data_IF_846753785424
#
_entry.id   IF_846753785424
#
_cell.length_a   1.000
_cell.length_b   1.000
_cell.length_c   1.000
_cell.angle_alpha   90.00
_cell.angle_beta   90.00
_cell.angle_gamma   90.00
#
_symmetry.space_group_name_H-M   'P 1'
#
loop_
_entity.id
_entity.type
_entity.pdbx_description
1 polymer ?
#
# COMPACT_ATOMS: atom_id res chain seq x y z
N UNK A 1 -28.07 15.64 -25.32
CA UNK A 1 -26.99 15.17 -24.40
C UNK A 1 -26.02 15.99 -24.01
N UNK A 2 -26.11 15.73 -22.63
CA UNK A 2 -24.83 16.26 -21.27
C UNK A 2 -24.19 15.49 -21.99
N UNK A 3 -22.45 16.28 -22.22
CA UNK A 3 -21.65 15.80 -22.47
C UNK A 3 -20.87 16.14 -21.05
N UNK A 4 -20.63 15.32 -20.06
CA UNK A 4 -20.28 14.55 -18.77
C UNK A 4 -18.94 14.85 -18.76
N UNK A 5 -18.50 15.30 -19.03
CA UNK A 5 -16.61 15.09 -18.90
C UNK A 5 -16.50 14.34 -17.77
N UNK A 6 -15.72 13.20 -18.20
CA UNK A 6 -15.09 12.65 -16.61
C UNK A 6 -13.84 13.23 -16.14
N UNK A 7 -14.43 13.32 -14.68
CA UNK A 7 -13.79 14.18 -13.63
C UNK A 7 -12.32 13.87 -13.22
N UNK A 8 -11.54 14.78 -13.38
CA UNK A 8 -10.05 14.44 -12.77
C UNK A 8 -10.09 14.34 -11.14
N UNK A 9 -9.38 13.95 -10.40
CA UNK A 9 -9.30 13.79 -9.26
C UNK A 9 -7.69 13.51 -8.91
N UNK A 10 -7.03 14.78 -8.44
CA UNK A 10 -5.62 14.83 -7.70
C UNK A 10 -5.38 14.60 -6.82
N UNK A 11 -4.16 13.66 -6.21
CA UNK A 11 -3.35 13.61 -5.20
C UNK A 11 -4.15 14.75 -3.73
N UNK A 12 -4.23 16.04 -4.24
CA UNK A 12 -4.30 16.53 -2.99
C UNK A 12 -5.78 16.90 -2.58
N UNK A 13 -6.88 15.96 -3.44
CA UNK A 13 -8.06 15.62 -3.34
C UNK A 13 -8.45 14.52 -2.41
N UNK A 14 -7.62 13.30 -3.16
CA UNK A 14 -7.68 12.01 -2.85
C UNK A 14 -7.38 12.20 -1.08
N UNK A 15 -6.32 12.84 -0.52
CA UNK A 15 -5.49 13.47 0.63
C UNK A 15 -6.23 13.62 1.47
N UNK A 16 -7.58 13.97 1.01
CA UNK A 16 -8.81 14.35 2.03
C UNK A 16 -9.86 13.74 2.34
N UNK A 17 -10.03 12.74 1.42
CA UNK A 17 -11.10 11.58 1.27
C UNK A 17 -10.84 10.26 1.66
N UNK A 18 -9.16 10.20 2.01
CA UNK A 18 -8.79 8.72 2.23
C UNK A 18 -8.99 8.29 3.68
N UNK A 19 -9.51 7.56 4.57
CA UNK A 19 -9.62 6.58 5.71
C UNK A 19 -9.44 5.17 5.60
N UNK A 20 -7.76 4.83 6.45
CA UNK A 20 -7.15 4.28 6.75
C UNK A 20 -7.94 2.74 6.78
N UNK A 21 -9.13 2.80 7.80
CA UNK A 21 -9.79 1.53 8.01
C UNK A 21 -10.77 1.37 7.01
N UNK A 22 -11.34 2.88 6.13
CA UNK A 22 -12.49 2.52 4.45
C UNK A 22 -11.15 1.68 3.83
N UNK A 23 -9.86 2.12 3.33
CA UNK A 23 -9.21 1.42 2.59
C UNK A 23 -8.67 -0.06 2.87
N UNK A 24 -8.38 -0.34 4.41
CA UNK A 24 -8.49 -1.79 4.65
C UNK A 24 -9.27 -2.49 4.33
N UNK A 25 -10.82 -2.09 4.33
CA UNK A 25 -11.65 -2.37 4.04
C UNK A 25 -12.09 -2.99 2.93
N UNK A 26 -11.92 -1.91 1.66
CA UNK A 26 -11.85 -2.36 0.17
C UNK A 26 -10.71 -3.05 0.11
N UNK A 27 -9.41 -3.39 0.52
CA UNK A 27 -8.64 -4.42 0.24
C UNK A 27 -9.14 -5.60 0.90
N UNK A 28 -9.27 -6.14 1.86
CA UNK A 28 -10.25 -7.08 2.40
C UNK A 28 -11.46 -7.63 1.42
N UNK A 29 -11.95 -6.68 0.94
CA UNK A 29 -13.42 -6.80 0.15
C UNK A 29 -12.41 -7.75 -1.37
N UNK A 30 -11.72 -6.80 -1.85
CA UNK A 30 -11.01 -7.08 -2.63
C UNK A 30 -10.24 -8.81 -2.50
N UNK A 31 -9.53 -9.15 -1.68
CA UNK A 31 -9.30 -10.37 -1.38
C UNK A 31 -10.18 -11.74 -0.96
N UNK A 32 -10.99 -11.23 -0.84
CA UNK A 32 -12.21 -11.85 -0.63
C UNK A 32 -12.84 -12.34 -2.60
N UNK A 33 -12.60 -11.34 -2.91
CA UNK A 33 -13.49 -11.04 -4.22
C UNK A 33 -12.08 -12.23 -5.51
N UNK A 34 -11.05 -12.11 -4.57
CA UNK A 34 -10.03 -12.89 -5.67
C UNK A 34 -10.22 -14.31 -4.94
N UNK A 35 -9.95 -14.85 -3.73
CA UNK A 35 -10.19 -16.07 -3.47
C UNK A 35 -11.57 -16.78 -3.68
N UNK A 36 -12.73 -16.32 -4.06
CA UNK A 36 -13.99 -16.33 -4.29
C UNK A 36 -13.89 -17.03 -6.39
N UNK A 37 -14.49 -17.97 -6.30
CA UNK A 37 -14.46 -19.23 -8.02
C UNK A 37 -15.89 -18.77 -7.81
N UNK A 38 -16.90 -18.56 -7.28
CA UNK A 38 -18.18 -18.47 -7.91
C UNK A 38 -18.67 -17.35 -7.85
N UNK A 39 -19.08 -16.89 -9.25
CA UNK A 39 -19.56 -15.54 -9.80
C UNK A 39 -20.95 -15.60 -9.56
N UNK A 40 -21.62 -16.24 -9.31
CA UNK A 40 -23.73 -16.60 -9.02
C UNK A 40 -23.87 -16.13 -7.57
N UNK A 41 -23.30 -16.29 -6.47
CA UNK A 41 -23.32 -16.15 -5.12
C UNK A 41 -23.41 -14.66 -5.13
N UNK A 42 -24.23 -14.22 -3.48
CA UNK A 42 -23.54 -13.00 -3.20
C UNK A 42 -22.80 -12.33 -2.30
N UNK A 43 -21.42 -12.94 -3.26
CA UNK A 43 -20.10 -12.78 -2.25
C UNK A 43 -19.53 -11.75 -3.49
N UNK A 44 -18.15 -11.20 -2.96
CA UNK A 44 -17.35 -10.13 -3.82
C UNK A 44 -17.19 -11.34 -4.44
N UNK A 45 -16.39 -11.29 -6.07
CA UNK A 45 -15.99 -12.05 -7.26
C UNK A 45 -15.00 -10.87 -7.90
N UNK A 46 -13.49 -11.58 -8.64
CA UNK A 46 -13.07 -10.29 -9.49
C UNK A 46 -12.83 -11.14 -11.31
N UNK A 47 -12.51 -9.92 -11.74
CA UNK A 47 -12.49 -10.18 -12.90
C UNK A 47 -11.02 -9.21 -13.11
N UNK A 48 -10.00 -10.17 -13.09
CA UNK A 48 -8.05 -9.64 -13.16
C UNK A 48 -7.29 -10.26 -14.24
N UNK A 49 -7.27 -9.88 -15.57
CA UNK A 49 -6.00 -10.13 -15.88
C UNK A 49 -4.51 -9.99 -15.23
N UNK A 50 -3.64 -11.09 -16.25
CA UNK A 50 -2.34 -10.55 -15.89
C UNK A 50 -2.21 -9.18 -16.58
N UNK A 51 -1.27 -8.50 -15.42
CA UNK A 51 -0.68 -6.98 -15.64
C UNK A 51 0.33 -7.29 -17.29
N UNK A 52 -0.01 -6.46 -18.36
CA UNK A 52 0.67 -6.18 -19.29
C UNK A 52 1.64 -4.85 -19.36
N UNK A 53 2.66 -5.45 -20.09
CA UNK A 53 3.82 -4.57 -20.21
C UNK A 53 4.01 -4.00 -21.79
N UNK A 54 3.81 -2.79 -21.79
CA UNK A 54 4.73 -1.92 -23.41
C UNK A 54 6.18 -1.57 -22.84
N UNK A 55 6.96 -2.10 -23.55
CA UNK A 55 8.56 -1.40 -23.84
C UNK A 55 8.50 -0.05 -24.31
N UNK A 56 8.78 0.95 -24.25
CA UNK A 56 9.61 2.06 -24.72
C UNK A 56 10.93 2.34 -24.52
N UNK A 57 11.98 3.17 -25.31
CA UNK A 57 12.76 3.28 -25.88
C UNK A 57 13.44 3.89 -24.01
N UNK A 58 12.40 4.95 -23.67
CA UNK A 58 13.17 4.97 -22.18
C UNK A 58 12.65 4.64 -20.87
N UNK A 59 11.56 2.97 -21.17
CA UNK A 59 11.20 2.97 -19.83
C UNK A 59 10.30 1.65 -20.05
N UNK A 60 8.95 1.71 -19.62
CA UNK A 60 7.58 0.69 -19.35
C UNK A 60 6.65 1.46 -18.85
N UNK A 61 5.77 1.04 -19.75
CA UNK A 61 4.28 0.95 -19.04
C UNK A 61 3.71 0.19 -19.26
N UNK A 62 3.16 0.32 -17.98
CA UNK A 62 2.37 -1.16 -17.06
C UNK A 62 0.58 -1.20 -17.20
N UNK A 63 0.24 -1.86 -17.90
CA UNK A 63 -1.41 -1.98 -17.41
C UNK A 63 -2.03 -2.87 -16.90
N UNK A 64 -3.02 -2.59 -15.88
CA UNK A 64 -3.31 -3.12 -14.81
C UNK A 64 -5.06 -2.86 -14.62
N UNK A 65 -5.72 -3.66 -15.75
CA UNK A 65 -6.90 -3.83 -15.65
C UNK A 65 -7.64 -4.33 -14.71
N UNK A 66 -8.71 -4.06 -13.62
CA UNK A 66 -9.74 -5.29 -13.12
C UNK A 66 -10.84 -4.49 -12.66
N UNK A 67 -11.62 -5.83 -12.28
CA UNK A 67 -13.01 -5.48 -11.49
C UNK A 67 -13.25 -6.27 -10.81
N UNK A 68 -13.77 -6.15 -9.48
CA UNK A 68 -14.60 -6.40 -8.59
C UNK A 68 -15.85 -5.76 -8.53
N UNK A 69 -16.65 -7.23 -8.43
CA UNK A 69 -18.30 -7.33 -8.44
C UNK A 69 -18.69 -7.76 -7.06
N UNK A 70 -19.93 -6.82 -6.76
CA UNK A 70 -20.74 -7.72 -5.65
C UNK A 70 -20.08 -7.00 -3.93
N UNK A 71 -19.58 -6.14 -4.21
CA UNK A 71 -18.67 -5.52 -2.74
C UNK A 71 -19.46 -4.31 -2.23
N UNK A 72 -18.87 -4.46 -0.67
CA UNK A 72 -19.52 -3.57 0.12
C UNK A 72 -18.60 -2.60 -0.07
N UNK A 73 -18.71 -1.37 -0.15
CA UNK A 73 -17.50 0.35 -0.59
C UNK A 73 -17.45 0.50 0.69
N UNK A 74 -18.31 0.66 1.85
CA UNK A 74 -18.26 1.20 3.03
C UNK A 74 -18.30 0.61 3.99
N UNK A 75 -17.51 0.43 5.16
CA UNK A 75 -17.72 -0.92 6.54
C UNK A 75 -18.82 -0.16 7.36
N UNK A 76 -18.94 0.90 6.98
CA UNK A 76 -19.81 1.49 7.88
C UNK A 76 -21.22 1.76 7.45
N UNK A 77 -21.48 1.47 6.48
CA UNK A 77 -22.32 0.92 5.39
C UNK A 77 -22.95 -0.39 5.44
N UNK A 78 -23.41 -0.86 6.15
CA UNK A 78 -23.94 -2.33 6.13
C UNK A 78 -25.28 -2.76 5.15
N UNK A 79 -26.15 -1.28 5.28
CA UNK A 79 -27.14 -1.38 4.80
C UNK A 79 -27.40 -1.43 3.43
N UNK A 80 -25.91 -1.17 2.23
CA UNK A 80 -25.86 -0.53 1.26
C UNK A 80 -26.02 -1.96 0.80
N UNK A 81 -26.32 -1.42 -0.50
CA UNK A 81 -26.78 -2.22 -1.83
C UNK A 81 -25.29 -2.39 -2.30
N UNK A 82 -24.97 -3.78 -2.65
CA UNK A 82 -23.66 -4.08 -3.28
C UNK A 82 -22.99 -3.43 -4.84
N UNK A 83 -22.22 -2.76 -4.51
CA UNK A 83 -21.57 -2.27 -5.95
C UNK A 83 -20.68 -2.84 -6.78
N UNK A 84 -20.14 -2.50 -8.01
CA UNK A 84 -19.53 -3.03 -8.40
C UNK A 84 -18.31 -1.65 -9.17
N UNK A 85 -17.19 -1.76 -9.29
CA UNK A 85 -15.87 -1.40 -9.99
C UNK A 85 -15.30 -2.02 -10.50
N UNK A 86 -15.09 -1.32 -11.68
CA UNK A 86 -14.49 -1.69 -12.88
C UNK A 86 -13.56 -0.27 -13.57
N UNK A 87 -11.73 -0.66 -13.07
CA UNK A 87 -10.68 -0.04 -12.87
C UNK A 87 -9.58 -0.07 -13.83
N UNK A 88 -8.89 0.70 -14.32
CA UNK A 88 -7.55 0.50 -14.90
C UNK A 88 -6.32 1.23 -14.40
N UNK A 89 -5.75 0.51 -13.98
CA UNK A 89 -4.03 1.82 -13.24
C UNK A 89 -3.33 1.22 -14.36
N UNK A 90 -3.35 2.84 -15.61
CA UNK A 90 -2.05 2.71 -16.36
C UNK A 90 -0.49 3.50 -15.35
N UNK A 91 0.72 2.62 -15.00
CA UNK A 91 1.74 2.84 -14.34
C UNK A 91 2.83 3.12 -15.41
N UNK A 92 3.85 4.34 -15.79
CA UNK A 92 5.17 4.24 -16.42
C UNK A 92 6.19 4.31 -15.31
N UNK A 93 7.11 3.30 -15.53
CA UNK A 93 8.81 3.46 -15.04
C UNK A 93 10.01 4.03 -16.18
N UNK A 94 10.58 5.22 -15.91
CA UNK A 94 11.38 5.85 -16.58
C UNK A 94 12.40 5.97 -15.66
N UNK A 95 13.53 5.15 -15.44
CA UNK A 95 14.28 5.42 -14.79
C UNK A 95 15.42 6.60 -14.67
N UNK A 96 15.28 7.23 -16.01
CA UNK A 96 16.08 8.45 -16.18
C UNK A 96 15.69 9.85 -16.06
N UNK A 97 14.28 9.79 -15.49
CA UNK A 97 13.45 11.00 -15.62
C UNK A 97 14.30 11.65 -13.71
N UNK A 98 14.40 11.16 -12.80
CA UNK A 98 15.37 11.51 -12.21
C UNK A 98 16.60 12.49 -12.44
N UNK A 99 17.48 12.06 -13.57
CA UNK A 99 18.51 12.79 -14.36
C UNK A 99 17.90 14.13 -15.21
N UNK A 100 17.14 14.32 -15.55
CA UNK A 100 16.59 15.09 -16.01
C UNK A 100 16.75 16.54 -15.68
N UNK A 101 15.81 17.68 -16.01
CA UNK A 101 16.72 19.08 -16.06
C UNK A 101 15.17 20.09 -16.51
N UNK A 102 13.95 20.48 -15.80
CA UNK A 102 13.77 20.00 -14.12
C UNK A 102 13.74 18.34 -13.94
N UNK A 103 14.05 17.81 -12.97
CA UNK A 103 14.05 16.45 -11.95
C UNK A 103 12.27 15.93 -12.54
N UNK A 104 12.25 14.72 -13.27
CA UNK A 104 10.71 14.11 -12.95
C UNK A 104 10.26 13.25 -11.99
N UNK A 105 9.51 12.45 -11.51
CA UNK A 105 9.34 11.58 -10.86
C UNK A 105 9.73 9.90 -12.06
N UNK A 106 10.24 9.40 -11.17
CA UNK A 106 10.85 7.85 -12.09
C UNK A 106 9.20 7.19 -12.40
N UNK A 107 8.22 7.19 -11.54
CA UNK A 107 7.31 6.37 -11.53
C UNK A 107 5.97 7.41 -11.51
N UNK A 108 5.16 7.47 -12.59
CA UNK A 108 3.80 8.38 -12.96
C UNK A 108 3.08 7.46 -13.51
N UNK A 109 1.27 7.77 -13.20
CA UNK A 109 0.38 6.99 -13.25
C UNK A 109 -0.82 7.88 -13.09
N UNK A 110 -2.04 6.74 -13.50
CA UNK A 110 -3.42 7.50 -13.66
C UNK A 110 -4.53 6.10 -13.27
N UNK A 111 -4.85 6.27 -12.65
CA UNK A 111 -5.89 5.13 -12.39
C UNK A 111 -7.81 5.51 -13.64
N UNK A 112 -7.92 5.04 -13.98
CA UNK A 112 -9.02 4.63 -15.14
C UNK A 112 -10.49 4.58 -14.45
N UNK A 113 -11.33 5.17 -13.84
CA UNK A 113 -12.77 4.62 -13.22
C UNK A 113 -14.14 4.40 -14.05
N UNK A 114 -13.92 3.62 -14.58
CA UNK A 114 -15.46 3.14 -15.21
C UNK A 114 -16.53 2.89 -14.86
N UNK A 115 -18.05 3.30 -15.20
CA UNK A 115 -19.47 2.88 -15.29
C UNK A 115 -19.10 1.19 -15.69
N UNK A 116 -19.39 0.42 -14.81
CA UNK A 116 -19.13 -1.13 -15.16
C UNK A 116 -20.41 -1.60 -15.67
N UNK A 117 -21.66 -0.48 -16.21
CA UNK A 117 -22.93 -1.14 -16.88
C UNK A 117 -22.69 -0.73 -18.47
N UNK A 118 -22.33 0.76 -18.93
CA UNK A 118 -21.56 1.34 -19.76
C UNK A 118 -20.77 1.55 -20.34
N UNK A 119 -19.73 1.19 -19.46
CA UNK A 119 -18.49 1.11 -19.88
C UNK A 119 -17.94 2.65 -20.49
N UNK A 120 -18.58 3.72 -19.96
CA UNK A 120 -18.22 5.08 -20.03
C UNK A 120 -17.26 5.57 -18.66
N UNK A 121 -16.13 5.89 -19.49
CA UNK A 121 -15.20 6.81 -17.94
C UNK A 121 -15.76 7.89 -17.42
N UNK A 122 -15.94 7.60 -16.23
CA UNK A 122 -16.62 8.48 -15.41
C UNK A 122 -15.37 9.16 -14.76
N UNK A 123 -13.83 8.92 -14.34
CA UNK A 123 -12.95 9.62 -13.77
C UNK A 123 -11.65 8.91 -13.49
N UNK A 124 -10.33 9.98 -13.69
CA UNK A 124 -9.35 9.99 -13.82
C UNK A 124 -9.05 9.97 -12.29
N UNK A 125 -8.09 9.55 -12.18
CA UNK A 125 -7.37 9.94 -10.54
C UNK A 125 -6.09 9.87 -10.89
N UNK A 126 -4.82 10.41 -9.62
CA UNK A 126 -4.07 10.27 -9.52
C UNK A 126 -3.16 9.15 -8.69
N UNK A 127 -2.06 8.07 -9.70
CA UNK A 127 -2.25 6.86 -9.06
C UNK A 127 -0.93 6.64 -7.82
N UNK A 128 -0.43 7.78 -7.98
CA UNK A 128 0.92 7.43 -7.15
C UNK A 128 0.34 7.31 -5.73
N UNK A 129 -0.18 8.18 -5.37
CA UNK A 129 -0.45 8.01 -3.57
C UNK A 129 -1.56 6.75 -3.20
N UNK A 130 -2.89 6.78 -4.37
CA UNK A 130 -3.51 5.63 -3.88
C UNK A 130 -2.78 3.98 -4.07
N UNK A 131 -1.43 4.35 -5.22
CA UNK A 131 -0.83 2.95 -4.98
C UNK A 131 0.37 2.77 -3.67
N UNK A 132 0.78 3.42 -3.11
CA UNK A 132 1.12 3.72 -1.52
C UNK A 132 0.14 3.23 -0.33
N UNK A 133 -1.10 4.15 -0.64
CA UNK A 133 -1.73 3.12 0.37
C UNK A 133 -2.31 1.83 0.18
N UNK A 134 -2.61 1.28 -1.57
CA UNK A 134 -3.34 -0.49 -1.44
C UNK A 134 -1.86 -0.99 -1.59
N UNK A 135 -0.91 -0.60 -1.19
CA UNK A 135 0.42 -1.83 -1.25
C UNK A 135 0.37 -1.76 0.58
N UNK A 136 0.52 -0.64 0.99
CA UNK A 136 0.91 -0.63 2.65
C UNK A 136 -0.69 -1.84 3.46
N UNK A 137 -1.64 -0.85 3.15
CA UNK A 137 -2.92 -1.67 2.60
C UNK A 137 -3.23 -3.60 2.73
N UNK A 138 -2.59 -4.08 1.90
CA UNK A 138 -2.71 -5.14 1.86
C UNK A 138 -1.83 -6.01 2.23
N UNK A 139 -0.26 -5.27 3.23
CA UNK A 139 0.23 -5.83 4.03
C UNK A 139 0.15 -6.23 5.18
N UNK A 140 -0.99 -4.92 5.44
CA UNK A 140 -1.51 -4.74 6.82
C UNK A 140 -2.77 -6.08 6.86
N UNK A 141 -3.40 -5.63 6.21
CA UNK A 141 -4.81 -7.03 5.81
C UNK A 141 -3.80 -7.99 6.54
N UNK A 142 -2.99 -8.65 5.29
CA UNK A 142 -2.49 -9.78 5.56
C UNK A 142 -1.84 -10.03 6.90
N UNK A 143 -1.41 -9.11 7.73
CA UNK A 143 -0.40 -8.84 8.71
C UNK A 143 -1.63 -9.22 9.88
N UNK A 144 -3.37 -8.61 9.75
CA UNK A 144 -4.13 -8.67 10.57
C UNK A 144 -4.39 -10.20 10.32
N UNK A 145 -4.29 -11.06 9.54
CA UNK A 145 -4.88 -12.29 9.60
C UNK A 145 -3.99 -13.16 10.14
N UNK A 146 -2.99 -13.20 8.87
CA UNK A 146 -1.65 -14.04 9.53
C UNK A 146 -0.89 -14.00 10.77
N UNK A 147 -0.67 -12.72 11.21
CA UNK A 147 0.03 -12.76 12.27
C UNK A 147 -0.61 -11.99 14.13
N UNK A 148 -1.68 -11.03 13.63
CA UNK A 148 -2.21 -10.63 14.61
C UNK A 148 -3.52 -11.41 15.37
N UNK A 149 -3.96 -12.45 14.04
CA UNK A 149 -5.00 -13.17 14.58
C UNK A 149 -4.63 -14.24 15.36
N UNK A 150 -3.39 -14.66 15.90
CA UNK A 150 -2.53 -15.75 17.10
C UNK A 150 -1.43 -14.62 17.81
N UNK A 151 -1.49 -13.79 18.06
CA UNK A 151 -1.26 -12.90 19.09
C UNK A 151 -2.01 -12.26 20.46
N UNK A 152 -1.63 -12.96 21.46
CA UNK A 152 -2.57 -12.68 22.50
C UNK A 152 -2.71 -11.39 23.13
N UNK A 153 -1.01 -10.74 23.18
CA UNK A 153 -1.00 -9.55 23.62
C UNK A 153 0.33 -8.48 22.41
N UNK A 154 -0.49 -7.77 22.54
CA UNK A 154 -0.36 -6.43 21.72
C UNK A 154 0.44 -5.47 21.96
N UNK A 155 1.15 -4.70 23.35
CA UNK A 155 1.61 -4.29 23.76
C UNK A 155 2.67 -3.88 23.60
N UNK A 156 3.95 -4.99 23.35
CA UNK A 156 4.99 -5.07 23.29
C UNK A 156 5.48 -5.22 21.92
N UNK A 157 4.40 -5.29 20.72
CA UNK A 157 5.00 -5.40 19.16
C UNK A 157 6.22 -4.74 18.65
N UNK A 158 7.13 -5.42 17.95
CA UNK A 158 7.71 -4.45 17.48
C UNK A 158 8.09 -4.63 15.89
N UNK A 159 7.68 -3.27 15.13
CA UNK A 159 7.53 -3.17 13.59
C UNK A 159 8.72 -2.36 12.92
N UNK A 160 9.43 -3.22 12.32
CA UNK A 160 10.78 -3.25 11.27
C UNK A 160 10.52 -2.50 10.49
N UNK A 161 10.76 -1.29 9.88
CA UNK A 161 11.14 -0.83 8.13
C UNK A 161 12.22 -0.88 7.68
N UNK A 162 12.69 -1.67 6.25
CA UNK A 162 13.70 -2.05 5.85
C UNK A 162 13.17 -1.16 4.56
N UNK A 163 14.02 -0.10 4.40
CA UNK A 163 13.49 0.94 3.57
C UNK A 163 12.59 1.82 3.69
N UNK A 164 13.21 3.00 3.57
CA UNK A 164 12.68 4.48 3.75
C UNK A 164 12.12 5.40 2.72
N UNK A 165 12.17 4.73 1.76
CA UNK A 165 11.36 5.18 0.34
C UNK A 165 9.87 5.48 1.16
N UNK A 166 9.75 5.85 -0.43
CA UNK A 166 8.17 5.88 -0.69
C UNK A 166 6.97 4.72 -0.05
N UNK A 167 7.36 3.88 -0.50
CA UNK A 167 6.52 2.26 0.21
C UNK A 167 7.13 2.00 2.00
N UNK A 168 7.81 2.13 2.19
CA UNK A 168 7.95 2.40 3.64
C UNK A 168 7.29 3.17 4.50
N UNK A 169 7.44 4.61 4.30
CA UNK A 169 6.39 5.80 4.61
C UNK A 169 5.55 5.86 4.78
N UNK A 170 4.62 4.75 3.57
CA UNK A 170 2.71 4.52 3.77
C UNK A 170 3.22 3.11 4.55
N UNK A 171 3.74 2.35 5.04
CA UNK A 171 4.04 1.10 5.35
C UNK A 171 3.66 1.79 6.90
N UNK A 172 5.22 2.44 7.14
CA UNK A 172 4.83 2.91 8.75
C UNK A 172 3.76 3.81 8.92
N UNK A 173 3.21 4.19 8.25
CA UNK A 173 2.11 5.65 8.41
C UNK A 173 0.67 4.42 8.81
N UNK A 174 0.58 4.02 7.80
CA UNK A 174 -0.37 2.96 7.54
C UNK A 174 -0.81 2.13 9.00
N UNK A 175 0.26 1.36 9.42
CA UNK A 175 0.94 0.39 10.67
C UNK A 175 0.23 1.50 11.79
N UNK A 176 0.78 2.54 11.96
CA UNK A 176 0.77 3.48 12.87
C UNK A 176 -0.81 4.16 13.21
N UNK A 177 -1.70 3.90 12.12
CA UNK A 177 -2.68 4.24 12.45
C UNK A 177 -3.80 3.56 12.54
N UNK A 178 -3.52 1.86 12.47
CA UNK A 178 -4.72 1.09 11.84
C UNK A 178 -4.14 -0.02 13.84
N UNK A 179 -2.42 0.01 13.76
CA UNK A 179 -2.23 -1.43 14.77
C UNK A 179 -1.39 -0.48 15.81
N UNK A 180 -1.36 -1.53 16.99
CA UNK A 180 -0.37 -0.64 18.33
C UNK A 180 0.71 -1.18 18.11
N UNK A 181 1.73 -0.39 18.13
CA UNK A 181 3.25 -0.85 18.52
C UNK A 181 3.81 -0.23 19.11
N UNK A 182 4.79 -0.82 20.36
CA UNK A 182 5.73 -0.29 21.33
C UNK A 182 6.48 0.03 20.64
N UNK A 183 7.16 -0.17 19.54
CA UNK A 183 8.97 0.15 18.81
C UNK A 183 8.95 0.53 17.73
N UNK A 184 8.84 0.43 16.53
CA UNK A 184 9.26 1.33 15.05
C UNK A 184 11.13 1.14 14.54
N UNK A 185 11.22 0.59 14.13
CA UNK A 185 12.84 0.59 14.01
C UNK A 185 12.75 0.72 12.61
N UNK A 186 13.98 1.72 12.11
CA UNK A 186 14.07 2.22 10.97
C UNK A 186 15.60 1.75 10.50
N UNK A 187 15.42 1.30 9.39
CA UNK A 187 16.81 1.08 8.46
C UNK A 187 16.67 1.73 7.11
N UNK A 188 17.67 2.39 6.51
CA UNK A 188 17.66 3.00 4.78
C UNK A 188 19.22 3.00 4.81
N UNK A 189 19.91 2.39 3.71
CA UNK A 189 20.99 2.71 3.45
C UNK A 189 22.09 4.32 3.38
N UNK A 190 20.68 4.87 2.78
CA UNK A 190 21.02 6.31 3.44
C UNK A 190 20.48 6.78 4.52
N UNK A 191 21.12 7.10 5.38
CA UNK A 191 20.80 7.17 6.66
C UNK A 191 19.78 8.79 7.19
N UNK A 192 19.89 9.16 6.05
CA UNK A 192 19.15 10.70 6.13
C UNK A 192 17.92 10.69 5.53
N UNK A 193 17.02 9.49 5.07
CA UNK A 193 15.83 9.04 4.55
C UNK A 193 15.21 8.53 5.78
N UNK A 194 15.59 7.58 6.87
CA UNK A 194 15.39 7.02 7.65
C UNK A 194 15.54 8.32 8.53
N UNK A 195 16.09 9.78 8.72
CA UNK A 195 15.74 10.68 10.08
C UNK A 195 14.37 11.34 9.78
N UNK A 196 14.34 11.83 7.74
CA UNK A 196 13.44 12.26 7.56
C UNK A 196 11.65 11.53 7.94
N UNK A 197 11.76 10.44 7.57
CA UNK A 197 10.76 9.18 8.09
C UNK A 197 10.67 9.41 9.26
N UNK A 198 11.62 9.32 10.36
CA UNK A 198 11.31 9.55 12.02
C UNK A 198 11.11 11.00 11.81
N UNK A 199 11.44 11.93 11.57
CA UNK A 199 10.36 13.06 11.62
C UNK A 199 8.96 13.29 11.71
N UNK A 200 8.63 12.59 10.37
CA UNK A 200 7.43 12.73 9.44
C UNK A 200 6.72 11.70 11.08
N UNK A 201 6.86 10.38 11.34
CA UNK A 201 6.50 9.42 12.10
C UNK A 201 6.02 10.55 13.28
N UNK A 202 6.92 11.26 13.87
CA UNK A 202 6.91 11.68 14.98
C UNK A 202 6.35 12.90 15.34
N UNK A 203 5.70 13.71 14.17
CA UNK A 203 4.63 14.82 13.91
C UNK A 203 3.48 14.14 13.29
N UNK A 204 3.50 12.85 13.11
CA UNK A 204 1.90 12.11 13.43
C UNK A 204 1.84 11.22 14.48
N UNK A 205 2.44 10.57 15.42
CA UNK A 205 2.11 9.95 16.72
C UNK A 205 1.43 10.16 17.61
N UNK A 206 1.14 11.52 17.53
CA UNK A 206 0.32 12.55 18.67
C UNK A 206 -1.17 12.06 17.93
N UNK A 207 -1.49 12.08 17.20
CA UNK A 207 -2.98 11.85 16.08
C UNK A 207 -3.24 10.09 16.34
N UNK A 208 -2.14 9.36 16.69
CA UNK A 208 -2.63 7.98 16.06
C UNK A 208 -2.77 7.45 17.58
N UNK A 209 -2.87 5.89 17.13
CA UNK A 209 -2.86 4.97 17.86
C UNK A 209 -2.18 4.09 18.70
N UNK A 210 -0.94 4.58 18.66
CA UNK A 210 0.16 4.86 18.88
C UNK A 210 1.22 6.11 19.81
N UNK A 211 0.42 6.75 20.46
CA UNK A 211 0.71 7.62 21.37
C UNK A 211 2.30 7.64 21.76
N UNK A 212 2.90 6.40 22.36
CA UNK A 212 3.89 5.98 22.95
C UNK A 212 4.77 5.45 22.47
N UNK A 213 4.43 5.24 21.02
CA UNK A 213 5.62 4.36 19.97
C UNK A 213 7.06 5.14 19.93
N UNK A 214 8.01 3.99 20.82
CA UNK A 214 9.58 4.62 20.49
C UNK A 214 9.67 4.11 18.97
N UNK A 215 10.11 5.35 18.52
CA UNK A 215 11.14 5.20 16.69
C UNK A 215 12.22 5.61 17.01
N UNK A 216 12.94 4.53 16.35
CA UNK A 216 14.90 4.41 16.49
C UNK A 216 15.16 4.02 14.95
N UNK A 217 16.65 4.67 14.76
CA UNK A 217 17.15 4.50 13.55
C UNK A 217 18.19 3.64 13.86
N UNK A 218 18.50 2.57 13.01
CA UNK A 218 19.88 1.82 12.95
C UNK A 218 20.78 1.42 12.64
N UNK A 219 22.00 1.03 12.26
CA UNK A 219 22.73 1.13 11.42
C UNK A 219 23.20 0.30 10.77
N UNK A 220 22.42 -0.88 10.55
CA UNK A 220 22.46 -2.47 9.92
C UNK A 220 21.25 -3.20 9.93
N UNK A 221 20.99 -3.73 8.99
CA UNK A 221 19.98 -4.08 8.39
C UNK A 221 19.31 -5.44 10.06
N UNK A 222 20.29 -6.15 10.19
CA UNK A 222 20.79 -7.21 11.04
C UNK A 222 20.39 -6.32 12.71
N UNK A 223 20.89 -5.31 12.87
CA UNK A 223 19.97 -4.54 14.15
C UNK A 223 18.40 -4.18 13.76
N UNK A 224 17.99 -3.89 12.80
CA UNK A 224 17.14 -3.14 12.82
C UNK A 224 16.21 -4.08 12.18
N UNK A 225 16.06 -5.76 12.28
CA UNK A 225 15.68 -6.69 12.23
C UNK A 225 15.62 -7.70 13.59
N UNK A 226 16.45 -7.53 14.66
CA UNK A 226 16.58 -7.82 15.73
C UNK A 226 15.73 -7.70 16.32
N UNK A 227 14.67 -8.70 16.89
CA UNK A 227 13.66 -8.54 18.12
C UNK A 227 12.39 -7.90 17.05
N UNK A 228 12.15 -8.01 15.87
CA UNK A 228 11.09 -7.83 15.57
C UNK A 228 10.15 -8.82 15.13
N UNK A 229 8.65 -8.04 15.45
CA UNK A 229 7.44 -8.89 15.54
C UNK A 229 6.94 -9.14 14.10
N UNK A 230 6.91 -7.87 13.45
CA UNK A 230 6.82 -7.53 11.57
C UNK A 230 7.80 -6.96 11.36
N UNK A 231 8.07 -7.16 10.06
CA UNK A 231 9.32 -6.32 9.20
C UNK A 231 8.58 -6.28 7.89
N UNK A 232 8.41 -5.19 7.44
CA UNK A 232 8.15 -4.44 6.02
C UNK A 232 9.57 -4.33 5.14
N UNK A 233 10.10 -5.15 4.09
CA UNK A 233 11.44 -4.92 3.13
C UNK A 233 10.36 -3.71 2.14
N UNK A 234 11.02 -2.28 2.11
CA UNK A 234 10.91 -1.49 0.82
C UNK A 234 11.83 -0.79 -0.03
N UNK A 235 12.11 -2.30 -0.46
CA UNK A 235 13.63 -1.87 -0.80
C UNK A 235 13.58 -2.07 -2.35
N UNK A 236 14.56 -1.70 -3.06
CA UNK A 236 14.96 -1.53 -4.69
C UNK A 236 15.88 -2.50 -5.00
N UNK A 237 16.31 -3.16 -3.86
CA UNK A 237 18.14 -3.62 -4.25
C UNK A 237 17.08 -5.80 -4.73
N UNK A 238 18.27 -5.84 -5.51
CA UNK A 238 17.97 -7.02 -6.10
C UNK A 238 18.96 -7.86 -5.21
N UNK A 239 19.21 -7.48 -4.64
CA UNK A 239 20.19 -8.51 -3.74
C UNK A 239 19.52 -8.91 -2.18
N UNK A 240 19.31 -10.18 -1.54
CA UNK A 240 19.08 -10.54 -0.15
C UNK A 240 19.42 -9.37 0.61
N UNK A 241 19.15 -9.01 1.55
CA UNK A 241 19.19 -7.90 2.90
C UNK A 241 18.99 -8.66 4.29
N UNK A 242 18.13 -9.35 4.08
CA UNK A 242 17.49 -10.48 5.56
C UNK A 242 18.20 -11.49 5.77
N UNK A 243 18.70 -11.80 6.45
CA UNK A 243 19.15 -13.34 6.51
C UNK A 243 18.24 -14.16 7.79
N UNK A 244 17.74 -15.37 7.54
CA UNK A 244 17.41 -16.44 9.08
C UNK A 244 18.22 -15.66 10.31
N UNK A 245 19.47 -15.68 10.28
CA UNK A 245 20.18 -15.36 11.26
C UNK A 245 20.06 -14.20 11.77
N UNK A 246 19.13 -13.25 11.48
CA UNK A 246 18.86 -12.02 11.61
C UNK A 246 17.26 -11.77 12.99
N UNK A 247 16.76 -12.55 12.36
CA UNK A 247 15.06 -12.55 13.08
C UNK A 247 14.97 -13.92 14.12
N UNK A 248 14.07 -13.40 14.45
CA UNK A 248 13.50 -14.26 16.25
C UNK A 248 12.55 -15.15 15.62
N UNK A 249 12.15 -15.94 16.35
CA UNK A 249 10.98 -17.25 15.82
C UNK A 249 9.77 -16.55 15.60
N UNK A 250 8.94 -16.97 14.76
CA UNK A 250 7.55 -16.29 14.48
C UNK A 250 7.12 -15.09 13.84
N UNK A 251 8.22 -14.58 13.53
CA UNK A 251 8.50 -12.88 12.79
C UNK A 251 7.30 -13.21 11.47
N UNK A 252 6.48 -12.31 11.22
CA UNK A 252 5.93 -12.02 10.05
C UNK A 252 6.52 -11.04 9.24
N UNK A 253 7.30 -11.60 8.08
CA UNK A 253 7.45 -10.69 7.01
C UNK A 253 6.90 -10.21 6.19
N UNK A 254 6.53 -8.70 5.72
CA UNK A 254 5.93 -8.19 4.15
C UNK A 254 6.82 -7.62 3.41
N UNK A 255 7.02 -8.77 2.28
CA UNK A 255 8.19 -8.50 1.10
C UNK A 255 7.30 -7.66 -0.17
N UNK A 256 7.52 -6.25 -0.42
CA UNK A 256 7.46 -5.63 -1.34
C UNK A 256 9.36 -5.25 -1.68
N UNK A 257 9.26 -6.27 -3.16
CA UNK A 257 10.37 -6.14 -4.04
C UNK A 257 10.16 -5.73 -5.33
N UNK A 258 10.36 -4.34 -5.43
CA UNK A 258 10.05 -3.40 -6.97
C UNK A 258 11.78 -4.45 -8.07
N UNK A 259 11.29 -5.38 -8.63
CA UNK A 259 11.69 -5.94 -9.29
C UNK A 259 11.69 -6.00 -10.85
#
# INVERSE_FOLDING_TARGET
MTTEQPVFISENELKQFTDWKEILHALEQAFLAVSNTDISGSHPYSSQPARTFVHAEGGVLLCMPGFVGNHIVFKSDKTSTPSSTLACKLITSFGDNPKRDPPLPDINGNIFLFDNITGKLQATLEANYITGLRTAAASIVATEQLFFSRVVDKSNLVLGIIGTGTQGEFHAIGFLNTQKFAKIKLWNRTRSRSERLMAKLSDLVPSTLNAEVVISIHGSVEECCKDCDVIVTATSTSTPLIFRSFLKPDVHINGEIWS
#
